data_IF_773863259401
#
_entry.id   IF_773863259401
#
_cell.length_a   1.000
_cell.length_b   1.000
_cell.length_c   1.000
_cell.angle_alpha   90.00
_cell.angle_beta   90.00
_cell.angle_gamma   90.00
#
_symmetry.space_group_name_H-M   'P 1'
#
loop_
_entity.id
_entity.type
_entity.pdbx_description
1 polymer ?
#
# COMPACT_ATOMS: atom_id res chain seq x y z
N UNK A 1 -1.46 -12.30 6.53
CA UNK A 1 -2.76 -12.08 5.34
C UNK A 1 -4.11 -12.24 6.55
N UNK A 2 -4.63 -13.21 6.32
CA UNK A 2 -5.99 -13.71 7.00
C UNK A 2 -5.92 -13.35 8.38
N UNK A 3 -5.18 -12.90 9.43
CA UNK A 3 -5.22 -12.41 10.54
C UNK A 3 -5.24 -11.10 10.72
N UNK A 4 -4.34 -9.99 9.44
CA UNK A 4 -4.66 -8.91 9.49
C UNK A 4 -6.03 -8.31 8.84
N UNK A 5 -6.70 -9.38 7.68
CA UNK A 5 -8.13 -8.95 7.30
C UNK A 5 -8.86 -9.56 8.83
N UNK A 6 -9.22 -10.26 9.46
CA UNK A 6 -9.92 -10.93 10.41
C UNK A 6 -9.90 -9.46 11.69
N UNK A 7 -8.82 -8.58 11.39
CA UNK A 7 -8.68 -8.08 12.16
C UNK A 7 -9.36 -6.58 11.95
N UNK A 8 -8.93 -6.11 10.90
CA UNK A 8 -9.23 -4.90 10.23
C UNK A 8 -10.99 -5.32 9.65
N UNK A 9 -11.30 -6.47 9.50
CA UNK A 9 -12.57 -6.30 9.43
C UNK A 9 -13.78 -5.73 10.75
N UNK A 10 -13.07 -5.73 11.46
CA UNK A 10 -13.62 -5.20 13.00
C UNK A 10 -13.65 -3.71 13.09
N UNK A 11 -12.92 -2.97 11.94
CA UNK A 11 -12.68 -1.42 12.05
C UNK A 11 -14.42 -0.93 12.01
N UNK A 12 -14.38 0.15 13.13
CA UNK A 12 -16.04 0.90 12.81
C UNK A 12 -16.08 1.73 12.03
N UNK A 13 -15.15 2.55 11.28
CA UNK A 13 -14.99 3.56 10.09
C UNK A 13 -14.92 3.12 8.73
N UNK A 14 -16.05 3.53 7.82
CA UNK A 14 -15.72 2.91 6.23
C UNK A 14 -14.68 3.00 5.83
N UNK A 15 -14.68 1.64 5.48
CA UNK A 15 -12.87 1.51 4.77
C UNK A 15 -12.94 0.12 3.93
N UNK A 16 -12.45 0.01 3.01
CA UNK A 16 -12.52 -1.06 1.62
C UNK A 16 -11.25 -1.66 2.16
N UNK A 17 -11.31 -2.69 2.09
CA UNK A 17 -10.00 -3.69 2.17
C UNK A 17 -9.72 -4.15 1.16
N UNK A 18 -8.52 -4.46 0.43
CA UNK A 18 -8.51 -4.82 -0.77
C UNK A 18 -7.04 -5.78 -0.69
N UNK A 19 -7.03 -7.25 0.09
CA UNK A 19 -6.28 -8.06 -0.05
C UNK A 19 -5.78 -8.71 -1.24
N UNK A 20 -4.53 -8.74 -1.43
CA UNK A 20 -3.46 -9.25 -2.80
C UNK A 20 -3.31 -10.53 -2.02
N UNK A 21 -3.79 -11.58 -3.13
CA UNK A 21 -3.84 -12.73 -2.64
C UNK A 21 -2.21 -13.47 -3.27
N UNK A 22 -2.02 -12.88 -4.13
CA UNK A 22 -1.07 -13.84 -5.16
C UNK A 22 -2.19 -14.59 -6.20
N UNK A 23 -1.20 -15.93 -5.97
CA UNK A 23 -1.72 -16.90 -7.23
C UNK A 23 -2.73 -17.85 -6.26
N UNK A 24 -2.71 -17.58 -4.62
CA UNK A 24 -3.80 -18.27 -3.72
C UNK A 24 -5.29 -18.21 -4.29
N UNK A 25 -6.20 -18.96 -5.10
CA UNK A 25 -7.30 -18.83 -5.33
C UNK A 25 -8.11 -19.17 -4.39
N UNK A 26 -7.35 -20.29 -3.35
CA UNK A 26 -8.23 -20.83 -1.73
C UNK A 26 -8.10 -19.61 -0.64
N UNK A 27 -6.95 -18.93 -1.10
CA UNK A 27 -7.09 -17.36 0.04
C UNK A 27 -8.26 -16.33 -0.41
N UNK A 28 -8.60 -16.36 -1.48
CA UNK A 28 -9.79 -15.29 -2.17
C UNK A 28 -10.92 -15.81 -1.54
N UNK A 29 -11.21 -17.18 -1.97
CA UNK A 29 -12.66 -17.54 -0.99
C UNK A 29 -12.53 -17.30 0.54
N UNK A 30 -11.19 -17.80 1.12
CA UNK A 30 -10.98 -17.60 2.72
C UNK A 30 -11.41 -16.52 2.93
N UNK A 31 -10.71 -15.39 2.48
CA UNK A 31 -10.69 -14.17 2.77
C UNK A 31 -12.51 -13.68 2.06
N UNK A 32 -13.13 -13.93 1.41
CA UNK A 32 -14.22 -13.20 1.17
C UNK A 32 -15.21 -13.91 1.83
N UNK A 33 -15.46 -14.81 2.85
CA UNK A 33 -16.24 -15.42 3.73
C UNK A 33 -15.76 -14.60 4.92
N UNK A 34 -14.80 -13.57 5.37
CA UNK A 34 -14.53 -13.38 6.53
C UNK A 34 -16.09 -12.52 6.82
N UNK A 35 -16.40 -12.44 8.14
CA UNK A 35 -17.65 -11.77 8.56
C UNK A 35 -16.62 -10.12 8.81
N UNK A 36 -17.72 -8.76 8.75
CA UNK A 36 -17.44 -7.54 8.48
C UNK A 36 -18.03 -7.05 9.52
N UNK A 37 -18.19 -5.67 9.94
CA UNK A 37 -18.65 -4.30 10.09
C UNK A 37 -19.13 -4.17 9.23
N UNK A 38 -20.50 -3.29 9.46
CA UNK A 38 -21.57 -2.54 8.34
C UNK A 38 -20.04 -1.62 7.71
N UNK A 39 -19.40 -1.14 8.09
CA UNK A 39 -18.79 -0.05 7.39
C UNK A 39 -17.48 -0.74 6.80
N UNK A 40 -16.96 -2.28 6.78
CA UNK A 40 -16.11 -2.83 6.67
C UNK A 40 -16.45 -3.44 5.12
N UNK A 41 -16.10 -3.12 4.09
CA UNK A 41 -15.60 -4.28 2.83
C UNK A 41 -14.89 -4.76 2.46
N UNK A 42 -14.42 -6.13 2.64
CA UNK A 42 -13.48 -7.10 1.59
C UNK A 42 -13.64 -7.19 0.97
N UNK A 43 -12.41 -6.93 -0.18
CA UNK A 43 -12.43 -7.25 -1.76
C UNK A 43 -11.29 -7.92 -1.90
N UNK A 44 -11.07 -9.06 -1.53
CA UNK A 44 -9.62 -9.85 -2.58
C UNK A 44 -9.23 -9.51 -3.79
N UNK A 45 -8.14 -9.43 -4.03
CA UNK A 45 -7.77 -9.25 -5.62
C UNK A 45 -6.81 -10.40 -5.31
N UNK A 46 -6.72 -11.46 -6.52
CA UNK A 46 -6.16 -12.18 -7.47
C UNK A 46 -4.61 -12.01 -7.18
N UNK A 47 -3.78 -12.36 -8.20
CA UNK A 47 -2.93 -12.23 -8.79
C UNK A 47 -3.05 -10.99 -9.84
N UNK A 48 -2.12 -10.12 -9.53
CA UNK A 48 -2.16 -9.22 -9.97
C UNK A 48 -0.64 -9.67 -11.56
N UNK A 49 -1.23 -9.49 -12.63
CA UNK A 49 -0.01 -10.38 -13.74
C UNK A 49 0.91 -9.07 -14.53
N UNK A 50 0.51 -8.08 -14.53
CA UNK A 50 1.42 -7.16 -15.17
C UNK A 50 1.21 -5.69 -14.21
N UNK A 51 2.27 -5.03 -14.49
CA UNK A 51 2.44 -3.76 -13.89
C UNK A 51 1.63 -2.73 -14.18
N UNK A 52 1.34 -2.62 -15.10
CA UNK A 52 -0.12 -1.62 -15.04
C UNK A 52 -0.95 -2.11 -14.51
N UNK A 53 -1.57 -3.43 -13.72
CA UNK A 53 -2.57 -3.76 -13.23
C UNK A 53 -2.42 -3.34 -11.16
N UNK A 54 -0.71 -3.48 -11.66
CA UNK A 54 -0.50 -3.39 -9.97
C UNK A 54 -0.47 -1.66 -9.74
N UNK A 55 -0.07 -1.13 -10.71
CA UNK A 55 -0.08 0.25 -10.41
C UNK A 55 -1.33 0.94 -10.39
N UNK A 56 -2.46 0.37 -11.22
CA UNK A 56 -3.85 0.67 -10.85
C UNK A 56 -4.25 0.07 -9.06
N UNK A 57 -3.84 -0.77 -9.08
CA UNK A 57 -3.80 -1.51 -7.49
C UNK A 57 -3.66 -0.13 -6.52
N UNK A 58 -2.26 0.27 -6.88
CA UNK A 58 -1.84 1.24 -5.72
C UNK A 58 -2.50 2.53 -6.25
N UNK A 59 -2.57 3.15 -6.95
CA UNK A 59 -3.34 4.42 -7.51
C UNK A 59 -4.69 4.51 -6.71
N UNK A 60 -5.20 2.94 -6.05
CA UNK A 60 -6.72 3.32 -5.69
C UNK A 60 -6.01 3.02 -4.17
N UNK A 61 -5.22 2.97 -3.92
CA UNK A 61 -4.68 2.37 -2.33
C UNK A 61 -4.64 4.41 -1.20
N UNK A 62 -5.15 4.25 -0.29
CA UNK A 62 -4.69 5.65 0.19
C UNK A 62 -3.45 5.19 1.66
N UNK A 63 -3.88 3.58 1.82
CA UNK A 63 -2.74 2.96 2.74
C UNK A 63 -2.19 1.61 1.94
N UNK A 64 -0.79 1.68 1.82
CA UNK A 64 -0.69 0.43 1.52
C UNK A 64 -0.15 -0.65 2.79
N UNK A 65 -0.20 -1.41 3.05
CA UNK A 65 0.14 -2.55 3.96
C UNK A 65 0.86 -3.77 3.32
N UNK A 66 2.53 -3.45 3.23
CA UNK A 66 3.16 -4.41 2.57
C UNK A 66 4.57 -4.91 3.48
N UNK A 67 5.14 -6.76 3.17
CA UNK A 67 6.54 -6.80 3.68
C UNK A 67 7.28 -5.92 2.92
N UNK A 68 8.15 -5.72 3.76
CA UNK A 68 9.50 -4.73 3.63
C UNK A 68 10.36 -5.66 1.89
N UNK A 69 10.18 -6.25 0.68
CA UNK A 69 10.49 -6.20 -0.29
C UNK A 69 10.76 -4.77 -0.84
N UNK A 70 11.41 -5.79 -1.79
CA UNK A 70 12.11 -4.44 -2.36
C UNK A 70 11.35 -4.40 -3.63
N UNK A 71 11.04 -4.88 -4.31
CA UNK A 71 9.96 -4.43 -5.81
C UNK A 71 8.52 -3.52 -5.30
N UNK A 72 8.13 -4.32 -4.36
CA UNK A 72 6.79 -3.94 -3.92
C UNK A 72 7.23 -2.48 -2.89
N UNK A 73 8.63 -2.48 -2.43
CA UNK A 73 8.67 -0.85 -1.94
C UNK A 73 9.13 -0.32 -2.76
N UNK A 74 9.38 -0.30 -3.75
CA UNK A 74 9.92 0.60 -5.02
C UNK A 74 8.91 1.36 -5.56
N UNK A 75 8.17 0.78 -6.10
CA UNK A 75 6.46 0.63 -6.57
C UNK A 75 5.99 1.57 -5.50
N UNK A 76 5.62 1.35 -4.01
CA UNK A 76 5.45 2.14 -3.48
C UNK A 76 5.85 3.46 -3.31
N UNK A 77 6.88 3.50 -2.97
CA UNK A 77 7.76 4.69 -3.37
C UNK A 77 7.56 5.67 -4.25
N UNK A 78 7.02 5.28 -6.05
CA UNK A 78 7.17 5.91 -7.12
C UNK A 78 5.63 6.49 -6.75
N UNK A 79 4.76 5.41 -6.94
CA UNK A 79 3.14 5.59 -6.44
C UNK A 79 3.30 7.35 -5.44
N UNK A 80 3.86 7.23 -4.29
CA UNK A 80 3.96 7.95 -3.62
C UNK A 80 4.76 9.08 -4.02
N UNK A 81 5.16 9.71 -4.91
CA UNK A 81 5.92 10.45 -5.04
C UNK A 81 5.59 11.14 -6.65
N UNK A 82 5.07 10.08 -7.44
CA UNK A 82 4.75 10.60 -9.08
C UNK A 82 3.06 9.86 -9.18
N UNK A 83 2.43 9.22 -8.10
CA UNK A 83 0.77 8.71 -8.50
C UNK A 83 0.16 10.07 -8.16
N UNK A 84 -1.01 9.72 -8.32
CA UNK A 84 -2.46 10.08 -7.95
C UNK A 84 -2.52 11.15 -6.87
N UNK A 85 -1.42 10.73 -5.79
CA UNK A 85 -1.56 11.74 -4.64
C UNK A 85 -2.74 10.97 -3.95
N UNK A 86 -2.94 9.92 -3.93
CA UNK A 86 -4.25 9.30 -2.80
C UNK A 86 -3.15 8.35 -2.08
N UNK A 87 -2.48 8.12 -2.03
CA UNK A 87 -1.92 7.06 -1.16
C UNK A 87 -1.16 7.74 0.52
N UNK A 88 -1.54 8.00 1.36
CA UNK A 88 -0.87 8.69 2.28
C UNK A 88 0.55 8.26 3.32
N UNK A 89 0.35 7.03 3.28
CA UNK A 89 1.57 6.12 3.45
C UNK A 89 1.54 4.57 3.32
N UNK A 90 2.42 4.12 3.82
CA UNK A 90 2.48 3.05 3.36
C UNK A 90 2.88 2.35 4.82
N UNK A 91 2.60 0.89 5.34
CA UNK A 91 2.78 0.46 6.33
C UNK A 91 3.59 -0.92 6.07
N UNK A 92 4.47 -0.77 6.56
CA UNK A 92 5.69 -1.48 6.40
C UNK A 92 6.00 -2.97 7.53
N UNK A 93 5.27 -4.34 7.29
CA UNK A 93 4.70 -5.62 7.69
C UNK A 93 5.88 -6.48 8.58
N UNK A 94 6.55 -5.71 9.72
CA UNK A 94 7.71 -6.49 10.24
C UNK A 94 7.13 -7.48 11.50
N UNK A 95 5.96 -7.66 11.13
CA UNK A 95 5.22 -8.98 12.16
C UNK A 95 5.61 -10.26 12.15
N UNK A 96 6.43 -10.73 10.77
CA UNK A 96 7.22 -11.50 10.99
C UNK A 96 8.47 -11.32 10.50
N UNK A 97 9.61 -12.37 10.54
CA UNK A 97 11.29 -12.62 10.99
C UNK A 97 11.20 -11.22 9.74
N UNK A 98 12.02 -10.21 9.45
CA UNK A 98 12.41 -9.84 8.37
C UNK A 98 13.71 -9.91 7.78
N UNK A 99 14.55 -9.44 6.96
CA UNK A 99 15.60 -10.13 6.48
C UNK A 99 16.46 -8.80 6.58
N UNK A 100 17.97 -8.94 7.17
CA UNK A 100 18.93 -7.80 7.53
C UNK A 100 18.82 -6.79 6.31
N UNK A 101 18.66 -7.18 4.78
CA UNK A 101 18.56 -6.47 3.49
C UNK A 101 17.19 -5.77 3.56
N UNK A 102 16.10 -6.45 4.28
CA UNK A 102 14.91 -5.81 4.05
C UNK A 102 14.78 -4.80 5.20
N UNK A 103 15.53 -4.60 5.77
CA UNK A 103 15.51 -3.42 6.78
C UNK A 103 16.59 -2.26 6.43
N UNK A 104 17.12 -2.44 5.13
CA UNK A 104 17.28 -1.57 4.44
C UNK A 104 16.10 -0.45 3.86
N UNK A 105 15.23 -1.41 3.51
CA UNK A 105 13.79 -1.08 2.49
C UNK A 105 12.86 -0.05 3.62
N UNK A 106 12.71 -0.57 4.78
CA UNK A 106 12.29 0.16 6.24
C UNK A 106 13.29 1.39 6.52
N UNK A 107 14.30 1.31 6.38
CA UNK A 107 15.07 2.64 6.93
C UNK A 107 15.00 3.55 5.77
N UNK A 108 14.86 3.05 4.48
CA UNK A 108 15.12 3.94 3.30
C UNK A 108 13.34 5.16 3.31
N UNK A 109 12.02 3.72 3.55
CA UNK A 109 10.77 4.69 3.79
C UNK A 109 10.28 5.59 4.71
N UNK A 110 10.73 5.59 5.57
CA UNK A 110 11.04 5.84 7.19
C UNK A 110 11.68 7.29 7.26
N UNK A 111 12.89 7.18 6.66
CA UNK A 111 13.60 8.16 6.23
C UNK A 111 13.26 9.33 4.74
N UNK A 112 12.24 8.87 4.35
CA UNK A 112 11.65 9.96 3.25
C UNK A 112 10.04 10.02 4.20
N UNK A 113 9.78 9.86 5.01
CA UNK A 113 8.91 9.99 5.86
C UNK A 113 7.48 9.08 4.85
N UNK A 114 7.61 8.41 4.29
CA UNK A 114 6.71 7.89 3.77
C UNK A 114 5.99 6.33 4.40
N UNK A 115 6.90 5.90 4.38
CA UNK A 115 6.54 4.67 5.40
C UNK A 115 6.59 4.77 7.21
N UNK A 116 5.61 4.06 7.74
CA UNK A 116 6.05 3.51 8.79
C UNK A 116 5.78 2.19 9.74
N UNK A 117 7.03 1.28 10.00
CA UNK A 117 6.94 0.34 10.43
C UNK A 117 5.95 -0.22 11.23
N UNK A 118 5.27 -1.34 11.08
CA UNK A 118 4.60 -2.36 11.82
C UNK A 118 4.83 -4.14 12.67
N UNK A 119 4.70 -3.42 14.33
CA UNK A 119 5.35 -4.60 14.28
C UNK A 119 4.25 -5.58 15.07
N UNK A 120 3.43 -5.50 15.07
CA UNK A 120 2.00 -6.64 15.80
C UNK A 120 1.10 -6.09 14.49
N UNK A 121 0.12 -6.82 14.83
CA UNK A 121 -1.63 -6.65 14.40
C UNK A 121 -2.27 -5.17 15.23
N UNK A 122 -2.18 -5.10 16.62
CA UNK A 122 -2.75 -3.85 17.17
C UNK A 122 -1.78 -2.65 16.95
N UNK A 123 -0.75 -2.81 16.71
CA UNK A 123 -0.15 -1.60 16.03
C UNK A 123 -0.55 -0.99 14.71
N UNK A 124 -0.71 -1.98 13.53
CA UNK A 124 -1.34 -1.50 12.66
C UNK A 124 -3.02 -1.05 13.13
N UNK A 125 -3.79 -1.44 13.37
CA UNK A 125 -5.20 -0.67 13.62
C UNK A 125 -4.83 0.64 14.24
N UNK A 126 -4.25 1.04 15.46
CA UNK A 126 -4.26 2.08 16.15
C UNK A 126 -3.01 3.32 15.01
N UNK A 127 -2.42 2.52 13.64
CA UNK A 127 -1.75 3.88 12.95
C UNK A 127 -2.81 3.92 11.97
N UNK A 128 -3.82 3.04 11.39
CA UNK A 128 -4.70 2.96 10.37
C UNK A 128 -6.03 4.29 10.92
N UNK A 129 -6.22 4.11 12.06
CA UNK A 129 -6.91 5.39 12.79
C UNK A 129 -6.60 6.57 12.65
N UNK A 130 -5.21 6.60 13.30
CA UNK A 130 -4.36 8.22 13.04
C UNK A 130 -4.18 8.49 11.20
N UNK A 131 -4.63 7.60 10.43
CA UNK A 131 -4.16 7.84 8.71
C UNK A 131 -5.25 8.54 8.27
N UNK A 132 -6.13 7.84 8.60
CA UNK A 132 -7.57 7.51 7.73
C UNK A 132 -8.36 8.18 8.72
N UNK A 133 -8.62 8.48 9.67
CA UNK A 133 -9.25 9.51 10.63
C UNK A 133 -8.78 11.38 10.31
N UNK A 134 -7.35 11.44 9.97
CA UNK A 134 -7.08 12.54 9.22
C UNK A 134 -8.10 13.17 8.17
N UNK A 135 -8.19 14.31 8.22
CA UNK A 135 -8.93 15.45 6.76
C UNK A 135 -7.27 14.89 5.86
N UNK A 136 -7.46 14.26 4.72
CA UNK A 136 -6.67 14.03 3.71
C UNK A 136 -6.60 15.84 3.08
N UNK A 137 -5.48 16.05 3.65
CA UNK A 137 -4.63 17.68 2.83
C UNK A 137 -4.04 16.76 1.47
N UNK A 138 -5.20 16.80 0.68
CA UNK A 138 -4.27 16.65 -0.65
C UNK A 138 -3.23 16.96 -0.73
N UNK A 139 -2.19 16.62 -1.31
CA UNK A 139 -0.63 16.87 -1.39
C UNK A 139 -1.10 17.84 -2.70
N UNK A 140 -1.09 19.22 -2.37
CA UNK A 140 -1.03 19.50 -3.41
C UNK A 140 -0.72 19.72 -5.12
N UNK A 141 -1.04 19.19 -6.17
CA UNK A 141 -1.12 19.02 -7.50
C UNK A 141 0.20 19.93 -8.01
N UNK A 142 1.22 19.10 -8.08
CA UNK A 142 2.66 19.87 -8.72
C UNK A 142 1.80 20.03 -10.21
N UNK A 143 2.64 21.12 -11.11
CA UNK A 143 1.84 20.97 -11.89
C UNK A 143 1.72 20.07 -13.22
N UNK A 144 0.91 20.09 -13.73
CA UNK A 144 0.62 19.43 -14.91
C UNK A 144 1.52 18.42 -16.02
N UNK A 145 2.66 17.56 -15.39
CA UNK A 145 3.39 16.99 -16.10
C UNK A 145 2.29 16.11 -16.92
N UNK A 146 1.55 15.96 -18.24
CA UNK A 146 1.07 15.60 -19.08
C UNK A 146 1.88 13.84 -19.25
N UNK A 147 1.36 13.27 -18.79
CA UNK A 147 2.50 11.47 -18.93
C UNK A 147 3.31 11.23 -18.11
N UNK A 148 3.59 10.32 -16.82
CA UNK A 148 4.38 9.88 -16.56
C UNK A 148 5.32 9.59 -17.57
N UNK A 149 5.36 9.09 -18.72
CA UNK A 149 5.97 8.92 -19.56
C UNK A 149 7.04 9.74 -20.45
N UNK A 150 6.49 10.91 -20.09
CA UNK A 150 7.19 12.13 -21.05
C UNK A 150 8.53 12.39 -19.93
N UNK A 151 8.41 12.08 -18.20
CA UNK A 151 9.27 12.16 -17.33
C UNK A 151 10.84 10.93 -17.94
N UNK A 152 10.50 9.93 -18.50
CA UNK A 152 10.87 8.91 -18.99
C UNK A 152 12.10 9.25 -20.36
N UNK A 153 11.05 9.80 -21.45
CA UNK A 153 11.99 10.20 -22.48
C UNK A 153 12.18 11.45 -22.51
N UNK A 154 12.45 12.62 -21.15
CA UNK A 154 13.58 13.81 -20.99
C UNK A 154 14.44 12.80 -19.94
N UNK A 155 14.62 11.97 -19.29
CA UNK A 155 15.65 11.55 -18.94
C UNK A 155 17.02 10.50 -19.55
N UNK A 156 15.97 10.00 -20.98
CA UNK A 156 16.68 9.36 -21.87
C UNK A 156 17.71 10.29 -22.81
N UNK A 157 16.82 11.59 -22.76
CA UNK A 157 17.78 12.92 -23.79
C UNK A 157 18.57 13.76 -22.89
N UNK A 158 18.88 13.42 -21.43
CA UNK A 158 20.34 13.94 -20.54
C UNK A 158 20.97 12.99 -20.73
N UNK A 159 20.74 11.79 -21.04
CA UNK A 159 21.93 10.58 -20.92
C UNK A 159 22.97 10.47 -21.67
N UNK A 160 21.78 11.03 -22.87
CA UNK A 160 22.96 10.65 -24.26
C UNK A 160 23.33 11.73 -24.89
#
# INVERSE_FOLDING_TARGET
LTQYVKCLSKLEFPVVIMPCTGRSEHLVEVLSKIPTSKNVTIKPIGYISSEEQMCEFFDVCEVLILKPGPSSVREALARFKYGPGNLRKVLLDKTSKVQPWEEDNVSQCTTLRVGLPVYNIDHTDHLLRQILNQPHKKVLKMPDLQSPYAIVKEIEKLTN
#
